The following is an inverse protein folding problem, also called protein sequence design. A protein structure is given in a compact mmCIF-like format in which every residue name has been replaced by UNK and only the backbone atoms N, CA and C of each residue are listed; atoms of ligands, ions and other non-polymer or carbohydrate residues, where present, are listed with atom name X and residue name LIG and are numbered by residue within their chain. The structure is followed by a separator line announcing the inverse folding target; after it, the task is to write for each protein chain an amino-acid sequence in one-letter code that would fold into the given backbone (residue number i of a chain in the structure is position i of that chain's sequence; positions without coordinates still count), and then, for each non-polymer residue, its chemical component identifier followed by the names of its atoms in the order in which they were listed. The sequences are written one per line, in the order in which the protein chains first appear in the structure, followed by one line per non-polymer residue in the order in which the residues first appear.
data_IF_801044985541
#
_entry.id   IF_801044985541
#
_cell.length_a   1.000
_cell.length_b   1.000
_cell.length_c   1.000
_cell.angle_alpha   90.00
_cell.angle_beta   90.00
_cell.angle_gamma   90.00
#
_symmetry.space_group_name_H-M   'P 1'
#
loop_
_entity.id
_entity.type
_entity.pdbx_description
1 polymer ?
#
# COMPACT_ATOMS: atom_id res chain seq x y z
N UNK A 1 -6.72 -8.21 2.47
CA UNK A 1 -6.05 -7.12 3.72
C UNK A 1 -5.78 -7.75 4.46
N UNK A 2 -4.73 -8.63 4.74
CA UNK A 2 -4.86 -9.22 6.16
C UNK A 2 -3.56 -9.04 6.62
N UNK A 3 -2.57 -8.18 6.05
CA UNK A 3 -1.53 -6.81 6.84
C UNK A 3 -1.39 -6.37 7.24
N UNK A 4 -2.83 -5.88 7.53
CA UNK A 4 -2.70 -4.30 8.19
C UNK A 4 -3.60 -4.26 9.31
N UNK A 5 -3.24 -3.42 10.36
CA UNK A 5 -3.75 -3.45 11.69
C UNK A 5 -4.22 -1.58 11.32
N UNK A 6 -5.32 -1.56 12.53
CA UNK A 6 -5.87 -0.18 13.15
C UNK A 6 -4.82 -0.28 13.99
N UNK A 7 -4.64 0.85 14.46
CA UNK A 7 -3.85 1.62 15.53
C UNK A 7 -4.10 2.80 15.86
N UNK A 8 -4.47 2.70 17.46
CA UNK A 8 -4.60 3.51 18.29
C UNK A 8 -3.58 4.01 19.58
N UNK A 9 -3.09 5.37 19.74
CA UNK A 9 -2.10 5.22 20.48
C UNK A 9 -2.86 6.91 21.15
N UNK A 10 -2.69 6.37 22.47
CA UNK A 10 -2.49 7.62 23.23
C UNK A 10 -1.82 7.73 24.62
N UNK A 11 -1.46 9.08 24.66
CA UNK A 11 -0.36 9.52 25.60
C UNK A 11 -0.82 10.73 26.41
N UNK A 12 -1.23 10.67 27.70
CA UNK A 12 -1.93 11.27 28.34
C UNK A 12 -3.09 11.99 28.02
N UNK A 13 -3.54 13.18 27.42
CA UNK A 13 -4.35 13.56 26.70
C UNK A 13 -4.32 13.35 25.36
N UNK A 14 -3.33 13.02 24.70
CA UNK A 14 -3.10 13.43 23.09
C UNK A 14 -3.70 11.72 23.19
N UNK A 15 -4.13 12.04 21.75
CA UNK A 15 -4.58 10.26 20.78
C UNK A 15 -4.46 10.81 19.62
N UNK A 16 -3.86 9.57 18.71
CA UNK A 16 -2.92 9.85 17.78
C UNK A 16 -4.06 8.01 16.93
N UNK A 17 -4.57 8.00 15.62
CA UNK A 17 -4.91 6.70 14.94
C UNK A 17 -4.54 7.22 13.70
N UNK A 18 -4.00 5.67 12.85
CA UNK A 18 -3.53 5.23 12.02
C UNK A 18 -3.77 3.78 11.44
N UNK A 19 -3.56 3.54 10.12
CA UNK A 19 -3.59 1.85 9.64
C UNK A 19 -2.29 1.78 9.31
N UNK A 20 -1.73 0.54 9.92
CA UNK A 20 -0.20 0.24 9.59
C UNK A 20 0.10 -1.13 8.61
N UNK A 21 0.96 -1.22 8.28
CA UNK A 21 1.13 -2.86 7.50
C UNK A 21 1.93 -3.68 8.34
N UNK A 22 2.12 -4.64 8.81
CA UNK A 22 2.59 -5.06 9.23
C UNK A 22 4.00 -6.06 8.20
N UNK A 23 5.12 -5.98 9.17
CA UNK A 23 4.98 -6.24 10.42
C UNK A 23 5.44 -4.60 11.16
N UNK A 24 4.51 -4.13 11.68
CA UNK A 24 4.43 -3.02 13.14
C UNK A 24 5.84 -3.35 13.38
N UNK A 25 6.12 -1.88 13.51
CA UNK A 25 7.66 -2.12 14.53
C UNK A 25 7.28 -0.51 15.00
N UNK A 26 7.62 -0.53 16.23
CA UNK A 26 7.21 0.31 17.55
C UNK A 26 8.52 0.77 18.07
N UNK A 27 9.16 2.08 18.32
CA UNK A 27 10.42 2.30 19.03
C UNK A 27 11.19 3.78 18.68
N UNK A 28 12.34 4.01 19.45
CA UNK A 28 12.60 5.81 18.88
C UNK A 28 13.43 5.75 17.73
N UNK A 29 13.58 4.81 17.27
CA UNK A 29 14.27 4.89 15.75
C UNK A 29 13.77 5.42 14.79
N UNK A 30 14.42 6.30 13.57
CA UNK A 30 13.37 5.78 12.57
C UNK A 30 13.26 5.07 11.48
N UNK A 31 14.05 4.07 11.93
CA UNK A 31 13.25 2.78 10.83
C UNK A 31 12.30 1.82 11.22
N UNK A 32 11.56 2.84 12.45
CA UNK A 32 9.93 2.23 13.16
C UNK A 32 8.79 2.52 12.43
N UNK A 33 7.22 2.11 12.60
CA UNK A 33 6.56 2.36 11.62
C UNK A 33 5.80 3.36 12.57
N UNK A 34 5.91 3.16 13.69
CA UNK A 34 5.61 4.16 15.20
C UNK A 34 6.58 4.66 15.66
N UNK A 35 6.97 6.10 15.68
CA UNK A 35 8.29 6.40 16.36
C UNK A 35 8.15 7.37 17.25
N UNK A 36 8.12 6.52 18.69
CA UNK A 36 8.15 7.72 19.87
C UNK A 36 9.01 7.34 20.74
N UNK A 37 9.07 8.62 21.79
CA UNK A 37 10.25 8.75 22.73
C UNK A 37 11.77 9.44 21.50
N UNK A 38 11.08 9.86 20.47
CA UNK A 38 12.52 10.83 19.71
C UNK A 38 12.91 12.13 20.35
N UNK A 39 11.57 12.81 20.67
CA UNK A 39 11.10 14.29 20.82
C UNK A 39 11.04 14.32 22.28
N UNK A 40 11.73 14.43 22.83
CA UNK A 40 13.36 14.57 23.29
C UNK A 40 13.65 13.37 23.35
N UNK A 41 14.80 12.92 22.75
CA UNK A 41 15.03 11.70 22.75
C UNK A 41 15.25 10.92 24.42
N UNK A 42 14.91 10.31 24.50
CA UNK A 42 14.22 8.98 25.60
C UNK A 42 14.88 8.18 25.58
N UNK A 43 15.90 7.79 26.01
CA UNK A 43 17.12 6.39 25.97
C UNK A 43 16.14 5.23 26.47
N UNK A 44 15.08 5.27 27.51
CA UNK A 44 14.18 4.34 28.11
C UNK A 44 13.13 3.89 27.05
N UNK A 45 13.48 3.91 25.72
CA UNK A 45 12.22 3.64 24.50
C UNK A 45 13.35 2.88 23.84
N UNK A 46 13.59 1.67 23.81
CA UNK A 46 14.56 1.20 23.04
C UNK A 46 14.22 1.37 21.32
N UNK A 47 15.71 1.51 20.53
CA UNK A 47 15.92 1.85 19.00
C UNK A 47 14.29 1.19 18.21
N UNK A 48 14.38 -0.06 18.49
CA UNK A 48 12.93 -1.08 18.41
C UNK A 48 13.04 -1.61 19.56
N UNK A 49 11.60 -1.29 20.12
CA UNK A 49 10.75 -1.60 21.32
C UNK A 49 9.80 -2.88 21.36
N UNK A 50 9.01 -2.81 20.40
CA UNK A 50 7.82 -3.76 20.60
C UNK A 50 8.18 -3.49 18.68
N UNK A 51 7.31 -5.42 18.67
CA UNK A 51 6.71 -5.56 17.34
C UNK A 51 5.66 -6.38 16.91
N UNK A 52 4.72 -6.10 16.21
CA UNK A 52 3.32 -6.61 16.14
C UNK A 52 3.70 -7.50 14.91
N UNK A 53 3.57 -8.59 14.81
CA UNK A 53 3.50 -9.63 13.16
C UNK A 53 2.45 -10.61 13.46
N UNK A 54 2.18 -10.97 12.01
CA UNK A 54 1.38 -12.06 12.11
C UNK A 54 2.21 -13.08 11.56
N UNK A 55 1.76 -14.53 12.62
CA UNK A 55 2.18 -15.63 12.02
C UNK A 55 1.18 -16.70 12.77
N UNK A 56 1.55 -17.77 11.71
CA UNK A 56 -0.10 -19.03 11.87
C UNK A 56 -1.51 -18.36 11.99
N UNK A 57 -1.71 -16.81 10.99
CA UNK A 57 -2.55 -16.68 10.84
C UNK A 57 -3.64 -15.46 12.24
N UNK A 58 -2.53 -15.75 13.35
CA UNK A 58 -2.53 -14.99 14.91
C UNK A 58 -1.58 -13.54 14.73
N UNK A 59 -2.33 -12.65 15.49
CA UNK A 59 -1.45 -11.64 15.21
C UNK A 59 -0.63 -11.81 16.74
N UNK A 60 0.88 -11.87 16.96
CA UNK A 60 1.55 -12.16 18.11
C UNK A 60 2.57 -10.12 18.30
N UNK A 61 2.74 -10.33 19.60
CA UNK A 61 3.64 -9.20 20.63
C UNK A 61 4.95 -9.64 20.41
N UNK A 62 5.89 -9.21 20.03
CA UNK A 62 6.94 -9.25 20.68
C UNK A 62 7.83 -8.21 20.92
N UNK A 63 8.09 -8.67 22.40
CA UNK A 63 9.27 -7.57 23.06
C UNK A 63 10.65 -7.66 22.65
N UNK A 64 11.23 -6.32 22.17
CA UNK A 64 12.52 -6.54 21.58
C UNK A 64 13.27 -5.27 22.52
N UNK A 65 12.75 -4.77 23.66
CA UNK A 65 13.66 -3.50 23.97
C UNK A 65 14.14 -4.11 25.46
N UNK A 66 15.20 -2.98 25.79
CA UNK A 66 15.47 -3.60 27.22
C UNK A 66 14.78 -3.32 28.68
N UNK A 67 13.79 -2.90 28.51
CA UNK A 67 13.12 -1.99 29.11
C UNK A 67 11.20 -2.53 29.58
N UNK A 68 10.85 -3.24 28.59
CA UNK A 68 9.93 -4.36 28.63
C UNK A 68 8.91 -3.39 28.28
N UNK A 69 7.95 -4.29 27.61
CA UNK A 69 6.28 -4.14 27.18
C UNK A 69 5.72 -4.72 27.96
N UNK A 70 4.64 -3.53 28.47
CA UNK A 70 3.69 -3.87 29.25
C UNK A 70 2.51 -4.60 28.42
N UNK A 71 2.20 -5.86 28.82
CA UNK A 71 0.85 -6.79 28.00
C UNK A 71 -0.25 -7.03 29.06
N UNK A 72 -1.11 -6.68 28.87
CA UNK A 72 -2.42 -7.88 29.96
C UNK A 72 -2.25 -7.26 31.37
N UNK A 73 -1.35 -6.32 31.67
CA UNK A 73 -0.30 -5.64 32.80
C UNK A 73 0.53 -6.44 33.33
N UNK A 74 1.36 -7.30 32.69
CA UNK A 74 2.40 -7.98 33.35
C UNK A 74 3.77 -7.45 32.03
N UNK A 75 4.53 -7.17 32.80
CA UNK A 75 5.74 -6.46 31.94
C UNK A 75 6.11 -8.08 31.19
N UNK A 76 6.50 -7.78 29.89
CA UNK A 76 7.45 -8.71 29.02
C UNK A 76 8.71 -8.86 28.84
N UNK A 77 9.07 -9.80 29.43
CA UNK A 77 11.17 -10.28 29.01
C UNK A 77 10.90 -9.81 27.66
N UNK A 78 12.37 -9.70 27.29
CA UNK A 78 12.98 -9.18 26.22
C UNK A 78 13.24 -10.48 25.14
N UNK A 79 12.56 -10.70 23.66
CA UNK A 79 12.43 -11.21 22.95
C UNK A 79 11.44 -12.44 23.50
N UNK A 80 10.38 -12.16 24.01
CA UNK A 80 9.18 -12.73 25.02
C UNK A 80 7.79 -12.48 23.87
N UNK A 81 7.76 -13.82 23.31
CA UNK A 81 6.51 -13.53 21.87
C UNK A 81 5.20 -14.32 22.21
N UNK A 82 3.93 -13.21 22.74
CA UNK A 82 2.78 -13.58 23.04
C UNK A 82 1.86 -13.67 22.21
N UNK A 83 0.86 -14.53 21.98
CA UNK A 83 -0.62 -14.43 21.15
C UNK A 83 -0.79 -13.25 21.64
N UNK A 84 -1.44 -11.93 20.64
CA UNK A 84 -2.18 -10.37 20.60
C UNK A 84 -3.66 -10.88 20.14
N UNK A 85 -4.85 -10.86 20.65
CA UNK A 85 -6.11 -10.73 20.28
C UNK A 85 -6.38 -9.15 19.65
N UNK A 86 -7.51 -9.23 18.76
CA UNK A 86 -7.85 -8.15 17.66
C UNK A 86 -8.21 -7.06 18.70
N UNK A 87 -7.81 -5.81 18.67
CA UNK A 87 -8.01 -5.31 20.10
C UNK A 87 -8.01 -5.03 21.22
N UNK A 88 -6.22 -5.43 21.74
CA UNK A 88 -6.26 -5.68 22.81
C UNK A 88 -5.20 -4.26 23.29
N UNK A 89 -5.05 -4.13 24.26
CA UNK A 89 -3.65 -3.11 24.51
C UNK A 89 -3.12 -3.71 25.35
N UNK A 90 -1.72 -2.60 24.74
CA UNK A 90 0.11 -2.92 25.27
C UNK A 90 0.53 -1.45 25.67
N UNK A 91 1.26 -1.28 26.91
CA UNK A 91 1.77 0.18 27.40
C UNK A 91 3.63 -0.14 26.58
N UNK A 92 3.85 0.79 26.04
CA UNK A 92 5.22 1.53 25.90
C UNK A 92 5.74 2.33 26.27
N UNK A 93 6.12 2.16 28.01
CA UNK A 93 6.71 3.51 28.30
C UNK A 93 5.57 4.79 28.50
N UNK A 94 4.78 4.51 29.20
CA UNK A 94 3.44 5.35 29.23
C UNK A 94 2.70 5.76 27.69
N UNK A 95 3.22 5.28 26.84
CA UNK A 95 2.41 5.05 25.52
C UNK A 95 1.04 3.92 25.65
N UNK A 96 -0.14 3.93 25.51
CA UNK A 96 -1.02 3.06 25.47
C UNK A 96 -1.18 2.61 23.60
N UNK A 97 -1.37 1.59 23.71
CA UNK A 97 -1.13 1.28 22.32
C UNK A 97 -2.93 0.04 21.99
N UNK A 98 -3.78 0.69 21.11
CA UNK A 98 -4.86 -0.18 21.25
C UNK A 98 -4.42 -0.28 19.19
N UNK A 99 -4.47 -2.02 19.23
CA UNK A 99 -4.17 -2.49 17.65
C UNK A 99 -5.24 -3.91 17.54
N UNK A 100 -6.04 -3.71 16.01
CA UNK A 100 -6.36 -4.37 15.72
C UNK A 100 -5.90 -4.77 14.51
N UNK A 101 -6.80 -6.08 13.68
CA UNK A 101 -6.72 -6.39 12.46
C UNK A 101 -7.70 -5.42 11.85
N UNK A 102 -6.92 -4.27 10.88
CA UNK A 102 -7.58 -3.42 10.14
C UNK A 102 -8.67 -4.28 8.85
N UNK A 103 -9.84 -4.04 9.46
CA UNK A 103 -11.27 -4.37 8.87
C UNK A 103 -11.61 -3.77 7.27
N UNK A 104 -11.33 -4.55 6.00
CA UNK A 104 -12.01 -3.72 4.84
C UNK A 104 -13.51 -3.28 5.54
N UNK A 105 -13.73 -2.23 5.20
CA UNK A 105 -15.25 -1.54 4.96
C UNK A 105 -15.78 -2.10 3.80
N UNK A 106 -17.07 -3.25 3.86
CA UNK A 106 -17.49 -3.83 2.84
C UNK A 106 -18.31 -2.93 1.94
N UNK A 107 -18.65 -2.08 2.30
CA UNK A 107 -19.61 -0.52 1.94
C UNK A 107 -18.95 -0.06 0.87
N UNK A 108 -17.47 -0.21 1.18
CA UNK A 108 -16.84 0.82 0.46
C UNK A 108 -16.22 -0.12 -1.07
N UNK A 109 -16.84 0.10 -2.32
CA UNK A 109 -16.49 -0.75 -3.09
C UNK A 109 -14.68 -0.61 -3.72
N UNK A 110 -14.60 -0.82 -4.15
CA UNK A 110 -12.73 -1.09 -5.13
C UNK A 110 -13.70 -0.24 -5.91
N UNK A 111 -13.20 0.97 -6.13
CA UNK A 111 -13.03 1.84 -7.67
C UNK A 111 -12.47 1.24 -8.92
N UNK A 112 -11.31 0.64 -8.11
CA UNK A 112 -10.80 0.14 -9.74
C UNK A 112 -9.90 -0.78 -9.10
N UNK A 113 -9.15 -1.47 -10.01
CA UNK A 113 -7.98 -2.46 -9.43
C UNK A 113 -6.69 -1.67 -10.70
N UNK A 114 -5.73 -1.82 -9.74
CA UNK A 114 -4.31 -1.76 -10.67
C UNK A 114 -3.63 -2.97 -10.68
N UNK A 115 -3.59 -3.48 -11.86
CA UNK A 115 -2.80 -4.60 -11.90
C UNK A 115 -1.46 -4.71 -13.01
N UNK A 116 -0.64 -5.46 -12.56
CA UNK A 116 0.67 -5.46 -13.23
C UNK A 116 1.38 -6.58 -12.62
N UNK A 117 2.27 -7.38 -14.05
CA UNK A 117 3.13 -8.22 -13.74
C UNK A 117 4.48 -8.77 -13.29
N UNK A 118 4.38 -9.22 -12.22
CA UNK A 118 5.58 -9.36 -11.37
C UNK A 118 6.20 -10.64 -11.60
N UNK A 119 7.30 -11.12 -12.05
CA UNK A 119 7.69 -12.29 -12.07
C UNK A 119 6.96 -13.51 -12.95
N UNK A 120 6.17 -13.09 -14.42
CA UNK A 120 5.17 -13.32 -15.09
C UNK A 120 3.62 -13.70 -14.38
N UNK A 121 3.34 -13.47 -13.26
CA UNK A 121 2.38 -13.85 -12.65
C UNK A 121 1.54 -12.08 -12.43
N UNK A 122 0.39 -12.30 -12.65
CA UNK A 122 -0.61 -10.99 -12.54
C UNK A 122 -0.58 -11.08 -11.22
N UNK A 123 -0.66 -9.44 -10.61
CA UNK A 123 -1.11 -9.34 -9.25
C UNK A 123 -1.99 -8.07 -9.02
N UNK A 124 -3.13 -8.12 -8.96
CA UNK A 124 -4.19 -7.56 -8.17
C UNK A 124 -4.38 -6.57 -7.72
N UNK A 125 -4.22 -5.10 -7.08
CA UNK A 125 -4.23 -4.16 -6.01
C UNK A 125 -5.53 -3.47 -6.04
N UNK A 126 -6.29 -3.87 -4.63
CA UNK A 126 -7.41 -2.93 -4.96
C UNK A 126 -7.38 -1.62 -4.75
N UNK A 127 -7.83 -0.93 -5.66
CA UNK A 127 -8.23 0.65 -5.44
C UNK A 127 -9.34 1.71 -4.47
N UNK A 128 -8.95 2.07 -4.11
CA UNK A 128 -10.36 2.68 -2.82
C UNK A 128 -10.09 2.58 -1.50
N UNK A 129 -10.10 1.95 -0.54
CA UNK A 129 -9.19 2.30 0.57
C UNK A 129 -7.73 2.16 0.66
N UNK A 130 -7.58 1.46 -0.45
CA UNK A 130 -5.81 1.58 -0.57
C UNK A 130 -5.45 2.39 -1.63
N UNK A 131 -4.14 2.47 -1.83
CA UNK A 131 -3.08 3.48 -2.73
C UNK A 131 -2.50 2.55 -2.89
N UNK A 132 -1.65 2.27 -4.36
CA UNK A 132 -0.81 1.63 -4.80
C UNK A 132 0.20 2.62 -4.95
N UNK A 133 1.46 2.44 -3.94
CA UNK A 133 2.90 2.91 -4.10
C UNK A 133 3.55 1.90 -4.98
N UNK A 134 4.51 2.81 -6.03
CA UNK A 134 5.67 2.42 -6.87
C UNK A 134 6.60 3.04 -6.77
N UNK A 135 7.65 1.68 -6.13
CA UNK A 135 8.89 2.24 -5.33
C UNK A 135 9.74 1.55 -5.98
N UNK A 136 11.32 2.36 -6.48
CA UNK A 136 12.37 1.84 -6.71
C UNK A 136 13.31 1.33 -5.46
N UNK A 137 13.61 0.19 -6.26
CA UNK A 137 14.68 -0.44 -5.06
C UNK A 137 15.87 -0.99 -6.00
N UNK A 138 17.20 -1.53 -5.14
CA UNK A 138 17.98 -1.77 -6.17
C UNK A 138 17.78 -3.29 -7.08
N UNK A 139 16.64 -4.00 -6.50
CA UNK A 139 16.39 -5.54 -7.15
C UNK A 139 15.44 -4.75 -8.88
N UNK A 140 14.96 -3.55 -8.73
CA UNK A 140 14.09 -3.08 -10.11
C UNK A 140 12.53 -2.33 -9.24
N UNK A 141 11.67 -2.47 -9.75
CA UNK A 141 10.28 -1.16 -9.24
C UNK A 141 9.41 -2.46 -8.54
N UNK A 142 9.22 -2.14 -7.27
CA UNK A 142 8.42 -3.26 -6.31
C UNK A 142 7.03 -2.23 -6.19
N UNK A 143 5.77 -2.73 -5.97
CA UNK A 143 4.48 -2.37 -5.90
C UNK A 143 3.80 -2.65 -4.51
N UNK A 144 3.61 -1.57 -3.35
CA UNK A 144 3.18 -2.15 -2.33
C UNK A 144 1.78 -1.16 -1.85
N UNK A 145 0.71 -1.70 -1.34
CA UNK A 145 -0.57 -1.14 -1.03
C UNK A 145 -0.05 0.01 0.55
N UNK A 146 -0.69 0.84 0.64
CA UNK A 146 -0.94 1.81 1.91
C UNK A 146 -2.34 2.16 2.15
N UNK A 147 -2.58 1.58 3.10
CA UNK A 147 -4.10 2.54 3.84
C UNK A 147 -4.62 3.61 3.45
N UNK A 148 -5.41 3.89 2.47
CA UNK A 148 -6.40 5.79 2.49
C UNK A 148 -7.41 5.57 3.36
N UNK A 149 -7.39 5.96 4.69
CA UNK A 149 -8.17 6.65 6.00
C UNK A 149 -8.78 8.18 5.74
N UNK A 150 -9.69 8.05 5.58
CA UNK A 150 -10.66 9.41 5.35
C UNK A 150 -9.33 10.74 6.19
N UNK A 151 -9.39 11.86 5.81
CA UNK A 151 -8.49 12.96 6.77
C UNK A 151 -7.10 12.01 6.80
N UNK A 152 -6.37 11.55 6.40
CA UNK A 152 -4.99 11.07 6.09
C UNK A 152 -4.51 11.44 5.41
N UNK A 153 -3.28 12.86 5.52
CA UNK A 153 -2.66 13.03 4.45
C UNK A 153 -1.89 12.33 3.66
N UNK A 154 -1.66 12.46 2.46
CA UNK A 154 -1.16 11.54 1.62
C UNK A 154 0.50 11.53 2.20
N UNK A 155 1.42 12.97 2.55
CA UNK A 155 2.62 12.71 3.18
C UNK A 155 2.91 11.99 4.71
N UNK A 156 2.17 11.68 5.14
CA UNK A 156 1.49 11.15 6.91
C UNK A 156 2.12 9.44 5.90
N UNK A 157 1.00 8.69 4.80
CA UNK A 157 0.72 7.96 4.46
C UNK A 157 2.59 7.22 3.87
N UNK A 158 3.29 7.87 3.57
CA UNK A 158 4.59 7.90 2.50
C UNK A 158 5.40 7.97 4.01
N UNK A 159 5.07 8.67 4.82
CA UNK A 159 6.46 8.45 6.24
C UNK A 159 5.82 7.52 6.93
N UNK A 160 4.80 7.04 7.13
CA UNK A 160 4.84 5.59 7.82
C UNK A 160 5.33 4.52 6.33
N UNK A 161 5.65 4.30 5.88
CA UNK A 161 6.03 3.60 4.72
C UNK A 161 7.49 3.42 4.75
N UNK A 162 7.88 2.62 4.91
CA UNK A 162 9.40 2.03 4.92
C UNK A 162 10.23 2.00 4.04
N UNK A 163 10.94 3.62 3.28
CA UNK A 163 11.16 3.57 1.54
C UNK A 163 12.99 3.35 2.04
N UNK A 164 13.41 2.12 2.59
CA UNK A 164 14.94 1.93 3.06
C UNK A 164 15.91 2.46 2.11
N UNK A 165 16.34 3.20 1.75
CA UNK A 165 16.90 3.57 0.41
C UNK A 165 16.25 3.77 -0.55
N UNK A 166 15.58 3.44 -0.92
CA UNK A 166 14.62 3.34 -2.02
C UNK A 166 13.95 4.54 -1.81
N UNK A 167 13.26 5.05 -3.70
CA UNK A 167 12.84 6.22 -3.86
C UNK A 167 11.33 6.02 -4.66
N UNK A 168 10.42 6.30 -3.79
CA UNK A 168 8.98 6.82 -4.26
C UNK A 168 9.31 7.31 -5.54
N UNK A 169 8.08 6.41 -6.62
CA UNK A 169 8.47 6.98 -8.28
C UNK A 169 7.00 7.81 -8.33
N UNK A 170 5.81 6.87 -8.37
CA UNK A 170 4.54 7.02 -7.90
C UNK A 170 3.66 7.08 -7.11
N UNK A 171 2.37 6.89 -7.22
CA UNK A 171 1.45 7.10 -6.42
C UNK A 171 0.27 6.27 -7.06
N UNK A 172 -0.78 5.41 -7.33
CA UNK A 172 -1.96 5.49 -7.99
C UNK A 172 -3.28 5.27 -6.60
N UNK A 173 -4.17 6.20 -6.46
CA UNK A 173 -5.43 6.37 -5.79
C UNK A 173 -6.10 6.41 -6.20
N UNK A 174 -7.71 6.08 -5.35
CA UNK A 174 -8.81 6.77 -6.17
C UNK A 174 -8.94 8.17 -6.01
N UNK A 175 -9.99 8.99 -6.82
CA UNK A 175 -9.88 10.43 -6.76
C UNK A 175 -10.22 10.90 -7.99
N UNK A 176 -10.51 11.83 -8.38
CA UNK A 176 -10.97 12.83 -9.60
C UNK A 176 -12.09 11.75 -10.17
N UNK A 177 -12.48 11.59 -11.56
CA UNK A 177 -13.73 11.09 -12.23
C UNK A 177 -13.32 9.31 -12.00
N UNK A 178 -12.44 8.76 -11.63
CA UNK A 178 -12.14 7.71 -11.19
C UNK A 178 -10.68 7.51 -10.11
N UNK A 179 -9.55 7.49 -10.93
CA UNK A 179 -8.69 7.39 -10.13
C UNK A 179 -7.62 9.00 -10.69
N UNK A 180 -6.23 9.23 -9.73
CA UNK A 180 -5.01 9.59 -9.53
C UNK A 180 -3.50 8.75 -10.35
N UNK A 181 -2.86 9.47 -10.71
CA UNK A 181 -1.39 8.53 -10.85
C UNK A 181 -0.71 10.23 -10.63
N UNK A 182 -0.03 9.84 -9.08
CA UNK A 182 0.89 11.29 -8.91
C UNK A 182 2.35 10.80 -9.02
N UNK A 183 3.30 11.42 -9.87
CA UNK A 183 5.19 11.37 -9.46
C UNK A 183 5.08 12.00 -8.54
N UNK A 184 6.09 11.31 -7.90
CA UNK A 184 6.65 11.57 -6.58
C UNK A 184 7.96 13.13 -6.86
N UNK A 185 8.07 13.82 -6.18
CA UNK A 185 8.78 14.68 -6.48
C UNK A 185 10.42 14.99 -6.58
N UNK A 186 10.34 13.74 -6.29
CA UNK A 186 11.69 13.01 -6.58
C UNK A 186 11.92 12.21 -7.09
N UNK A 187 11.41 11.75 -8.12
CA UNK A 187 11.05 10.56 -8.87
C UNK A 187 12.14 10.54 -9.86
N UNK A 188 12.85 9.42 -9.42
CA UNK A 188 14.37 8.98 -10.55
C UNK A 188 13.84 8.54 -11.87
N UNK A 189 12.39 8.11 -12.20
CA UNK A 189 12.36 7.69 -13.08
C UNK A 189 10.42 7.77 -13.98
N UNK A 190 10.55 7.79 -15.24
CA UNK A 190 9.35 8.70 -15.74
C UNK A 190 8.06 7.46 -15.61
N UNK A 191 6.70 8.69 -15.17
CA UNK A 191 5.61 8.20 -15.34
C UNK A 191 5.08 8.93 -16.49
N UNK A 192 4.17 7.88 -17.38
CA UNK A 192 3.19 7.89 -18.67
C UNK A 192 2.05 7.30 -18.35
N UNK A 193 0.78 7.99 -18.86
CA UNK A 193 0.09 7.55 -18.89
C UNK A 193 -0.07 6.90 -20.71
N UNK A 194 -1.11 5.54 -20.92
CA UNK A 194 -1.48 5.20 -22.24
C UNK A 194 -0.16 5.66 -23.26
N UNK A 195 1.00 5.48 -22.74
CA UNK A 195 2.20 5.84 -23.83
C UNK A 195 2.17 7.24 -24.32
N UNK A 196 1.62 8.24 -23.95
CA UNK A 196 1.08 9.99 -24.71
C UNK A 196 1.40 11.05 -23.81
N UNK A 197 1.08 10.76 -22.15
CA UNK A 197 1.26 11.48 -21.59
C UNK A 197 1.20 11.92 -20.40
N UNK A 198 2.97 12.28 -20.42
CA UNK A 198 4.13 11.79 -19.52
C UNK A 198 3.55 13.13 -18.31
N UNK A 199 3.67 12.35 -17.02
CA UNK A 199 3.23 12.99 -15.52
C UNK A 199 4.69 13.26 -15.08
N UNK A 200 4.40 14.61 -15.23
CA UNK A 200 6.04 15.64 -14.79
C UNK A 200 6.29 15.40 -13.27
N UNK A 201 7.25 15.64 -12.84
CA UNK A 201 7.41 15.45 -11.69
C UNK A 201 6.84 15.55 -10.57
N UNK A 202 5.87 15.15 -9.12
CA UNK A 202 5.61 15.93 -8.69
C UNK A 202 4.24 16.36 -8.88
N UNK A 203 3.64 16.41 -10.19
CA UNK A 203 2.25 16.85 -11.11
C UNK A 203 1.47 14.86 -10.91
N UNK A 204 -0.10 15.57 -11.47
CA UNK A 204 -0.72 14.64 -11.20
C UNK A 204 -1.14 14.08 -12.66
N UNK A 205 -2.06 12.99 -12.85
CA UNK A 205 -2.56 13.29 -14.10
C UNK A 205 -4.37 11.97 -13.79
N UNK A 206 -4.89 12.86 -14.40
CA UNK A 206 -6.23 11.66 -13.80
C UNK A 206 -6.42 10.42 -15.16
N UNK A 207 -6.64 9.59 -14.16
CA UNK A 207 -6.91 8.10 -14.75
C UNK A 207 -8.10 7.72 -15.55
N UNK A 208 -8.72 7.09 -16.10
CA UNK A 208 -9.68 6.42 -17.22
C UNK A 208 -9.64 4.74 -17.05
N UNK A 209 -10.95 4.52 -17.04
CA UNK A 209 -11.32 2.61 -17.42
C UNK A 209 -10.00 2.81 -18.29
N UNK A 210 -9.64 1.50 -18.45
CA UNK A 210 -8.60 0.83 -19.57
C UNK A 210 -7.41 1.84 -19.49
N UNK A 211 -7.03 2.89 -18.76
CA UNK A 211 -5.49 3.29 -18.83
C UNK A 211 -4.86 2.30 -18.23
N UNK A 212 -3.37 2.63 -19.01
CA UNK A 212 -2.33 2.07 -18.99
C UNK A 212 -1.41 2.92 -18.13
N UNK A 213 -1.19 2.76 -17.30
CA UNK A 213 0.22 3.99 -16.36
C UNK A 213 1.72 2.90 -16.79
N UNK A 214 2.30 3.41 -16.99
CA UNK A 214 4.24 2.78 -17.21
C UNK A 214 5.06 3.34 -16.17
N UNK A 215 5.35 3.26 -15.27
CA UNK A 215 6.18 3.56 -14.40
C UNK A 215 7.94 2.50 -14.63
N UNK A 216 8.35 3.24 -14.78
CA UNK A 216 10.14 3.20 -15.56
C UNK A 216 9.87 1.80 -16.15
N UNK A 217 9.04 1.63 -17.52
CA UNK A 217 9.11 0.27 -17.97
C UNK A 217 8.22 -0.42 -17.54
N UNK A 218 7.44 -0.63 -16.56
CA UNK A 218 6.46 -1.36 -15.71
C UNK A 218 5.10 -1.08 -15.99
N UNK A 219 4.23 -1.58 -16.70
CA UNK A 219 3.24 -1.37 -17.32
C UNK A 219 1.62 -1.60 -15.88
N UNK A 220 1.01 -1.06 -15.33
CA UNK A 220 -0.15 -1.27 -14.34
C UNK A 220 -1.03 -0.74 -15.04
N UNK A 221 -1.86 -1.78 -15.37
CA UNK A 221 -3.51 -1.71 -16.00
C UNK A 221 -4.38 -1.07 -15.30
N UNK A 222 -5.20 0.13 -15.73
CA UNK A 222 -6.28 0.06 -14.42
C UNK A 222 -7.65 -0.01 -15.54
N UNK A 223 -7.72 -1.53 -14.13
CA UNK A 223 -8.99 -2.30 -15.11
C UNK A 223 -10.24 -1.79 -13.97
N UNK A 224 -11.63 -2.06 -14.35
CA UNK A 224 -12.74 -2.25 -13.62
C UNK A 224 -13.21 -3.17 -12.74
N UNK A 225 -13.94 -3.47 -11.87
CA UNK A 225 -14.31 -4.55 -11.06
C UNK A 225 -15.09 -5.35 -12.68
N UNK A 226 -14.78 -6.80 -12.85
CA UNK A 226 -15.77 -7.56 -13.66
C UNK A 226 -16.13 -6.91 -15.47
N UNK A 227 -15.61 -5.94 -15.23
CA UNK A 227 -15.09 -5.69 -17.10
C UNK A 227 -14.10 -6.17 -17.44
N UNK A 228 -14.49 -6.78 -18.65
CA UNK A 228 -13.31 -7.26 -19.74
C UNK A 228 -12.53 -6.37 -20.44
N UNK A 229 -11.36 -6.74 -20.66
CA UNK A 229 -10.26 -5.82 -21.31
C UNK A 229 -9.40 -7.08 -22.69
N UNK A 230 -9.24 -6.17 -23.66
CA UNK A 230 -8.32 -6.84 -24.37
C UNK A 230 -7.09 -6.13 -24.25
N UNK A 231 -5.72 -6.85 -23.97
CA UNK A 231 -4.26 -5.71 -24.41
C UNK A 231 -4.23 -5.54 -26.29
N UNK A 232 -3.72 -4.92 -26.75
CA UNK A 232 -3.08 -5.00 -27.99
C UNK A 232 -2.08 -5.69 -28.17
N UNK A 233 -1.84 -6.56 -29.08
CA UNK A 233 -0.96 -7.50 -29.44
C UNK A 233 0.14 -6.47 -29.90
N UNK A 234 -0.31 -5.84 -30.46
CA UNK A 234 1.11 -4.87 -31.42
C UNK A 234 2.03 -4.37 -29.79
N UNK A 235 3.47 -4.53 -30.13
CA UNK A 235 4.73 -4.67 -29.39
C UNK A 235 4.60 -3.13 -29.03
N UNK A 236 4.44 -2.23 -30.25
CA UNK A 236 4.43 -0.36 -29.34
C UNK A 236 3.71 -0.11 -29.20
N UNK A 237 2.22 -0.67 -29.04
CA UNK A 237 1.53 -0.56 -28.00
C UNK A 237 0.98 -0.77 -26.91
N UNK A 238 0.68 -2.58 -27.12
CA UNK A 238 0.33 -2.93 -25.67
C UNK A 238 -0.74 -2.09 -24.32
N UNK A 239 -1.78 -1.71 -25.32
CA UNK A 239 -2.41 -0.57 -24.64
C UNK A 239 -3.63 -1.28 -24.42
N UNK A 240 -4.44 -1.16 -23.07
CA UNK A 240 -5.87 -1.69 -23.11
C UNK A 240 -7.14 -1.48 -23.78
N UNK A 241 -8.04 -2.11 -24.19
CA UNK A 241 -9.34 -1.72 -25.46
C UNK A 241 -9.84 -2.70 -24.41
N UNK A 242 -11.68 -2.11 -24.31
CA UNK A 242 -12.73 -2.81 -24.18
C UNK A 242 -12.93 -3.93 -24.92
N UNK A 243 -13.00 -5.49 -24.67
CA UNK A 243 -13.02 -6.67 -25.26
C UNK A 243 -13.57 -6.52 -26.33
N UNK A 244 -13.33 -6.30 -26.97
CA UNK A 244 -13.48 -6.62 -28.22
C UNK A 244 -12.50 -7.25 -29.55
N UNK A 245 -12.80 -8.84 -29.45
CA UNK A 245 -11.87 -10.02 -29.67
C UNK A 245 -11.67 -10.05 -31.08
N UNK A 246 -12.69 -8.75 -32.25
CA UNK A 246 -12.57 -8.88 -33.76
C UNK A 246 -12.53 -7.00 -33.79
N UNK A 247 -12.09 -6.21 -32.84
CA UNK A 247 -12.19 -4.79 -33.31
C UNK A 247 -10.95 -4.49 -33.55
N UNK A 248 -10.75 -2.90 -33.73
CA UNK A 248 -9.32 -2.39 -34.19
C UNK A 248 -8.94 -2.10 -32.46
N UNK A 249 -7.70 -1.98 -32.16
CA UNK A 249 -7.40 -1.16 -31.00
C UNK A 249 -7.74 0.05 -31.32
N UNK A 250 -8.35 0.88 -30.03
CA UNK A 250 -8.36 2.26 -30.36
C UNK A 250 -7.02 3.45 -30.58
N UNK A 251 -5.72 2.88 -29.91
CA UNK A 251 -4.77 3.72 -30.18
C UNK A 251 -3.85 3.64 -31.25
N UNK A 252 -4.15 2.44 -31.84
CA UNK A 252 -3.00 2.28 -33.02
C UNK A 252 -3.87 1.42 -34.24
N UNK A 253 -4.99 1.16 -33.78
CA UNK A 253 -5.56 0.80 -35.24
C UNK A 253 -5.26 -0.85 -35.68
N UNK A 254 -4.54 -1.94 -34.78
CA UNK A 254 -4.32 -2.88 -35.12
C UNK A 254 -4.93 -3.57 -34.50
N UNK A 255 -5.36 -4.65 -35.43
CA UNK A 255 -7.14 -5.98 -35.17
C UNK A 255 -6.33 -6.58 -33.93
N UNK A 256 -7.35 -6.59 -33.07
CA UNK A 256 -7.40 -7.25 -31.73
C UNK A 256 -7.60 -8.61 -31.99
N UNK A 257 -7.08 -9.85 -31.31
CA UNK A 257 -7.15 -10.97 -31.44
C UNK A 257 -7.76 -11.52 -29.83
N UNK A 258 -8.55 -12.63 -29.97
CA UNK A 258 -9.12 -13.28 -28.35
C UNK A 258 -8.14 -13.72 -27.61
N UNK A 259 -6.98 -13.90 -27.79
CA UNK A 259 -5.98 -14.48 -27.06
C UNK A 259 -4.94 -13.99 -25.80
N UNK A 260 -5.51 -11.95 -25.39
CA UNK A 260 -4.78 -11.34 -24.05
C UNK A 260 -6.19 -10.47 -23.84
N UNK A 261 -7.20 -11.54 -23.06
CA UNK A 261 -7.91 -10.85 -21.90
C UNK A 261 -7.76 -11.14 -20.82
N UNK A 262 -7.79 -9.30 -20.06
CA UNK A 262 -7.29 -9.33 -18.82
C UNK A 262 -8.76 -9.15 -18.35
N UNK A 263 -8.83 -9.99 -17.06
CA UNK A 263 -10.44 -9.64 -16.26
C UNK A 263 -9.96 -8.98 -15.02
N UNK A 264 -10.44 -8.12 -14.55
CA UNK A 264 -10.20 -7.98 -12.98
C UNK A 264 -11.72 -8.60 -12.10
N UNK A 265 -11.47 -9.86 -11.49
CA UNK A 265 -12.85 -10.61 -11.31
C UNK A 265 -12.99 -9.75 -10.17
N UNK A 266 -14.27 -9.16 -9.63
CA UNK A 266 -14.21 -8.74 -8.20
C UNK A 266 -14.31 -9.98 -7.28
N UNK A 267 -13.22 -10.49 -6.71
CA UNK A 267 -13.27 -11.16 -5.56
C UNK A 267 -14.47 -10.94 -4.61
N UNK A 268 -15.77 -11.73 -4.63
CA UNK A 268 -16.68 -11.67 -4.19
C UNK A 268 -16.34 -12.29 -2.71
N UNK A 269 -16.23 -11.43 -1.35
CA UNK A 269 -15.87 -11.49 -0.18
C UNK A 269 -17.53 -12.76 -0.44
N UNK A 270 -16.97 -13.99 0.25
CA UNK A 270 -17.56 -14.74 0.99
C UNK A 270 -18.03 -14.84 2.42
#
# INVERSE_FOLDING_TARGET
MDDFVDVEMTKGTARTQGRYKLPLRIGRGTGNSIRIGHLPDDPTVSRVHTVIELSGGRLQIVDKSTNGTVYGGRLMKTGETLEFQDGDLFEVRGHEFRVARAKRNPDIPNAFYAATRIGGEQKLFPIGETMLLCVKSENGIRFEEAPMTPGTHFQDIIGRQRLRGESLIATIHAGGRLGLVKSAADATLFVTVNNHTRVETGMQAELRPLDVVNVGGVPIDILLPDVKASRCHNHGCRLLNPYDPHGNCRWCGHRLTEGVTEIALSRRSR
#
